data_IF_566764490010
#
_entry.id   IF_566764490010
#
_cell.length_a   1.000
_cell.length_b   1.000
_cell.length_c   1.000
_cell.angle_alpha   90.00
_cell.angle_beta   90.00
_cell.angle_gamma   90.00
#
_symmetry.space_group_name_H-M   'P 1'
#
loop_
_entity.id
_entity.type
_entity.pdbx_description
1 polymer ?
#
# COMPACT_ATOMS: atom_id res chain seq x y z
N UNK A 1 23.54 -64.18 46.79
CA UNK A 1 22.75 -62.81 46.62
C UNK A 1 23.32 -62.42 45.37
N UNK A 2 22.45 -62.46 44.30
CA UNK A 2 21.49 -61.53 44.47
C UNK A 2 21.68 -60.45 43.59
N UNK A 3 21.44 -60.06 42.41
CA UNK A 3 21.37 -58.74 41.35
C UNK A 3 22.18 -58.54 40.37
N UNK A 4 21.18 -59.28 39.15
CA UNK A 4 20.26 -59.07 38.63
C UNK A 4 20.73 -57.36 38.25
N UNK A 5 20.56 -56.70 37.06
CA UNK A 5 19.75 -55.96 35.84
C UNK A 5 20.75 -55.50 34.88
N UNK A 6 20.40 -55.57 33.47
CA UNK A 6 20.86 -55.12 32.07
C UNK A 6 20.43 -53.53 32.00
N UNK A 7 20.97 -52.90 31.09
CA UNK A 7 21.10 -51.94 30.18
C UNK A 7 21.66 -51.52 29.02
N UNK A 8 21.73 -52.07 28.41
CA UNK A 8 22.42 -51.27 26.84
C UNK A 8 21.66 -50.29 26.34
N UNK A 9 22.35 -48.54 26.38
CA UNK A 9 20.88 -47.80 26.03
C UNK A 9 21.76 -47.10 24.55
N UNK A 10 21.02 -47.79 23.39
CA UNK A 10 21.39 -47.03 22.22
C UNK A 10 20.90 -45.56 22.38
N UNK A 11 22.06 -45.04 21.98
CA UNK A 11 21.98 -43.27 21.92
C UNK A 11 22.41 -43.00 19.98
N UNK A 12 20.68 -43.69 19.68
CA UNK A 12 20.23 -43.75 18.10
C UNK A 12 19.79 -42.36 18.17
N UNK A 13 20.12 -41.04 17.26
CA UNK A 13 19.95 -40.22 16.01
C UNK A 13 19.31 -38.63 17.11
N UNK A 14 19.78 -38.10 17.11
CA UNK A 14 19.53 -36.64 16.90
C UNK A 14 20.05 -35.67 16.24
N UNK A 15 19.24 -36.03 14.59
CA UNK A 15 19.34 -35.15 13.37
C UNK A 15 18.01 -34.70 13.64
N UNK A 16 17.94 -34.03 14.73
CA UNK A 16 16.56 -32.93 14.43
C UNK A 16 16.62 -31.92 13.26
N UNK A 17 15.51 -32.45 12.03
CA UNK A 17 15.45 -31.46 10.92
C UNK A 17 15.04 -30.17 11.54
N UNK A 18 15.96 -29.62 11.63
CA UNK A 18 15.48 -28.24 11.05
C UNK A 18 14.91 -27.75 10.13
N UNK A 19 13.65 -28.25 9.77
CA UNK A 19 12.85 -27.80 8.73
C UNK A 19 12.95 -25.99 9.17
N UNK A 20 13.83 -25.89 8.29
CA UNK A 20 13.78 -24.12 8.02
C UNK A 20 12.19 -23.70 7.23
N UNK A 21 11.24 -23.27 8.51
CA UNK A 21 10.11 -23.11 8.09
C UNK A 21 10.32 -21.25 8.24
N UNK A 22 10.12 -20.51 6.94
CA UNK A 22 9.97 -19.14 6.77
C UNK A 22 9.32 -18.79 8.91
N UNK A 23 10.40 -18.00 8.98
CA UNK A 23 9.77 -17.29 10.24
C UNK A 23 8.22 -16.53 10.26
N UNK A 24 7.28 -16.93 11.25
CA UNK A 24 6.11 -16.57 11.01
C UNK A 24 5.79 -14.94 11.11
N UNK A 25 5.00 -14.78 10.03
CA UNK A 25 5.22 -13.62 9.53
C UNK A 25 4.68 -12.42 10.69
N UNK A 26 5.04 -11.23 10.91
CA UNK A 26 5.03 -10.26 11.96
C UNK A 26 3.19 -9.49 11.72
N UNK A 27 2.47 -9.82 10.52
CA UNK A 27 1.16 -9.13 10.23
C UNK A 27 1.04 -9.65 9.03
N UNK A 28 -0.44 -9.79 8.43
CA UNK A 28 -1.26 -10.38 7.76
C UNK A 28 -1.24 -9.09 6.03
N UNK A 29 -0.36 -9.34 5.01
CA UNK A 29 -0.40 -8.29 3.97
C UNK A 29 -1.43 -9.28 2.59
N UNK A 30 -1.86 -8.27 2.39
CA UNK A 30 -2.79 -8.49 1.18
C UNK A 30 -2.18 -7.59 0.13
N UNK A 31 -1.47 -7.71 -0.63
CA UNK A 31 -0.87 -7.20 -1.84
C UNK A 31 -1.77 -6.43 -2.67
N UNK A 32 -1.71 -5.19 -3.60
CA UNK A 32 -2.72 -4.81 -4.65
C UNK A 32 -2.09 -5.58 -5.89
N UNK A 33 -2.94 -6.11 -6.65
CA UNK A 33 -3.01 -6.83 -7.87
C UNK A 33 -3.17 -6.30 -8.94
N UNK A 34 -2.04 -5.37 -9.54
CA UNK A 34 -1.63 -4.51 -10.01
C UNK A 34 -1.19 -5.04 -11.53
N UNK A 35 -2.13 -5.45 -12.68
CA UNK A 35 -1.05 -6.03 -13.85
C UNK A 35 -0.25 -5.16 -14.60
N UNK A 36 -0.81 -3.97 -14.79
CA UNK A 36 -0.91 -2.89 -15.62
C UNK A 36 -1.60 -1.51 -14.89
N UNK A 37 -0.70 -0.31 -15.94
CA UNK A 37 -1.41 1.17 -15.39
C UNK A 37 -2.94 0.91 -15.90
N UNK A 38 -4.16 1.69 -14.93
CA UNK A 38 -5.51 2.06 -15.33
C UNK A 38 -5.63 2.64 -16.04
N UNK A 39 -4.51 3.94 -15.86
CA UNK A 39 -3.81 5.12 -16.37
C UNK A 39 -3.18 5.36 -17.90
N UNK A 40 -3.82 5.47 -18.73
CA UNK A 40 -3.70 6.15 -19.94
C UNK A 40 -2.54 7.35 -20.78
N UNK A 41 -2.40 7.89 -21.94
CA UNK A 41 -1.78 8.67 -22.31
C UNK A 41 -2.56 10.01 -21.58
N UNK A 42 -3.79 9.82 -21.80
CA UNK A 42 -4.65 10.96 -21.86
C UNK A 42 -5.22 11.67 -20.52
N UNK A 43 -4.65 10.34 -19.48
CA UNK A 43 -4.32 11.32 -18.35
C UNK A 43 -3.72 12.85 -18.12
N UNK A 44 -4.50 13.71 -17.65
CA UNK A 44 -3.67 14.90 -17.81
C UNK A 44 -2.74 15.46 -16.81
N UNK A 45 -1.64 14.14 -16.52
CA UNK A 45 -0.46 13.97 -15.75
C UNK A 45 0.58 13.81 -16.56
N UNK A 46 1.81 14.21 -16.97
CA UNK A 46 3.14 13.76 -17.65
C UNK A 46 4.02 12.70 -16.73
N UNK A 47 4.22 11.58 -17.37
CA UNK A 47 4.49 10.48 -17.19
C UNK A 47 5.65 10.82 -15.96
N UNK A 48 6.36 11.59 -16.28
CA UNK A 48 7.59 12.28 -14.72
C UNK A 48 6.67 12.61 -13.89
N UNK A 49 5.81 13.45 -13.94
CA UNK A 49 4.94 13.89 -12.75
C UNK A 49 3.92 12.66 -11.89
N UNK A 50 3.68 11.73 -12.66
CA UNK A 50 3.22 10.59 -12.66
C UNK A 50 3.85 9.74 -11.53
N UNK A 51 5.18 9.55 -11.82
CA UNK A 51 6.60 8.63 -11.07
C UNK A 51 6.73 9.22 -10.32
N UNK A 52 6.70 10.76 -9.96
CA UNK A 52 6.91 11.40 -8.76
C UNK A 52 6.04 11.05 -7.87
N UNK A 53 4.67 10.93 -8.13
CA UNK A 53 3.46 10.85 -7.44
C UNK A 53 3.98 9.67 -6.89
N UNK A 54 3.97 9.00 -7.80
CA UNK A 54 4.13 6.58 -7.23
C UNK A 54 4.69 6.86 -6.49
N UNK A 55 6.01 7.65 -6.10
CA UNK A 55 6.88 7.46 -5.34
C UNK A 55 6.94 8.14 -3.66
N UNK A 56 6.06 9.28 -3.91
CA UNK A 56 6.08 10.25 -3.23
C UNK A 56 4.63 9.00 -1.89
N UNK A 57 3.60 8.86 -2.99
CA UNK A 57 2.55 7.78 -2.52
C UNK A 57 3.63 6.42 -1.49
N UNK A 58 4.17 5.91 -2.25
CA UNK A 58 4.73 4.72 -1.60
C UNK A 58 6.00 5.39 -0.59
N UNK A 59 6.50 6.20 -0.20
CA UNK A 59 7.18 6.94 0.62
C UNK A 59 6.33 7.19 2.25
N UNK A 60 4.68 7.86 1.77
CA UNK A 60 3.91 7.43 3.04
C UNK A 60 3.26 6.36 3.08
N UNK A 61 2.92 5.36 2.20
CA UNK A 61 2.56 3.92 2.28
C UNK A 61 3.65 3.20 3.99
N UNK A 62 5.14 3.96 3.55
CA UNK A 62 6.12 2.87 4.15
C UNK A 62 6.05 3.82 5.42
N UNK A 63 5.80 5.24 5.57
CA UNK A 63 5.58 5.94 6.70
C UNK A 63 5.36 5.55 7.69
N UNK A 64 3.95 5.62 6.97
CA UNK A 64 2.63 4.74 8.00
C UNK A 64 2.44 3.77 8.05
N UNK A 65 2.66 2.84 7.58
CA UNK A 65 2.94 1.51 8.14
C UNK A 65 4.22 1.62 9.60
N UNK A 66 5.14 2.16 9.67
CA UNK A 66 6.31 1.76 9.92
C UNK A 66 5.63 2.68 11.50
N UNK A 67 5.27 3.83 11.48
CA UNK A 67 4.50 4.71 12.48
C UNK A 67 3.56 3.65 13.25
N UNK A 68 2.52 3.30 12.22
CA UNK A 68 1.59 2.71 13.10
C UNK A 68 2.26 0.88 13.46
N UNK A 69 3.24 0.37 13.16
CA UNK A 69 3.49 -1.45 13.19
C UNK A 69 2.64 -1.52 13.02
N UNK A 70 2.60 -2.08 11.41
CA UNK A 70 1.27 -2.13 10.56
C UNK A 70 0.59 -3.00 11.43
N UNK A 71 0.07 -1.78 11.70
CA UNK A 71 -1.32 -1.90 12.08
C UNK A 71 -2.80 -2.38 11.25
N UNK A 72 -3.82 -2.88 11.38
CA UNK A 72 -4.58 -3.21 10.40
C UNK A 72 -5.08 -2.14 9.50
N UNK A 73 -5.22 -1.16 10.00
CA UNK A 73 -5.72 0.58 9.30
C UNK A 73 -4.64 0.85 8.50
N UNK A 74 -3.94 0.84 9.07
CA UNK A 74 -2.36 1.52 8.33
C UNK A 74 -2.32 0.59 6.96
N UNK A 75 -2.52 -0.78 7.27
CA UNK A 75 -1.83 -1.94 6.30
C UNK A 75 -3.25 -1.58 5.16
N UNK A 76 -4.27 -1.76 5.06
CA UNK A 76 -5.51 -1.11 4.48
C UNK A 76 -5.06 -0.02 3.70
N UNK A 77 -4.83 1.48 4.62
CA UNK A 77 -4.19 2.57 3.75
C UNK A 77 -3.08 2.72 2.91
N UNK A 78 -2.09 1.73 3.08
CA UNK A 78 -1.06 1.59 2.73
C UNK A 78 -1.09 0.68 0.86
N UNK A 79 -2.14 -0.25 1.46
CA UNK A 79 -2.72 -0.81 -0.23
C UNK A 79 -3.32 0.07 -1.12
N UNK A 80 -3.77 0.94 -0.35
CA UNK A 80 -4.40 1.84 -1.39
C UNK A 80 -3.48 2.93 -2.06
N UNK A 81 -2.74 3.58 -1.53
CA UNK A 81 -1.63 3.93 -1.40
C UNK A 81 -0.66 3.38 -2.71
N UNK A 82 -0.05 2.05 -2.38
CA UNK A 82 0.30 1.47 -3.12
C UNK A 82 -0.01 1.18 -4.65
N UNK A 83 -1.26 0.69 -4.23
CA UNK A 83 -2.31 0.23 -5.79
C UNK A 83 -2.22 1.59 -6.26
N UNK A 84 -2.46 2.80 -6.50
CA UNK A 84 -2.41 4.02 -7.36
C UNK A 84 -1.13 4.66 -7.65
N UNK A 85 -0.04 4.19 -6.70
CA UNK A 85 1.29 4.44 -6.91
C UNK A 85 1.60 3.35 -8.14
N UNK A 86 1.30 2.07 -8.13
CA UNK A 86 1.52 1.00 -9.38
C UNK A 86 0.50 1.32 -10.83
N UNK A 87 -0.84 2.45 -10.26
CA UNK A 87 -1.71 2.55 -11.26
C UNK A 87 -1.16 3.88 -12.45
N UNK A 88 -0.62 4.66 -11.59
CA UNK A 88 0.27 5.80 -11.89
C UNK A 88 2.05 5.47 -12.66
N UNK A 89 2.65 4.27 -12.02
CA UNK A 89 3.68 4.30 -12.80
C UNK A 89 4.02 2.73 -12.28
N UNK A 90 3.48 1.64 -13.17
CA UNK A 90 4.07 0.08 -12.92
C UNK A 90 5.18 -0.84 -12.88
N UNK A 91 6.11 0.38 -12.81
CA UNK A 91 7.54 0.06 -12.35
C UNK A 91 8.45 0.53 -11.86
N UNK A 92 7.28 1.32 -10.99
CA UNK A 92 7.90 2.11 -9.62
C UNK A 92 8.37 1.57 -8.69
N UNK A 93 10.41 1.82 -9.05
CA UNK A 93 10.96 1.07 -8.15
C UNK A 93 10.20 1.19 -6.69
N UNK A 94 9.95 2.20 -6.01
CA UNK A 94 9.83 2.40 -4.47
C UNK A 94 8.60 1.37 -4.29
N UNK A 95 7.33 1.69 -5.24
CA UNK A 95 5.87 0.61 -4.58
C UNK A 95 6.34 -0.56 -4.45
N UNK A 96 7.05 -1.05 -5.53
CA UNK A 96 7.55 -2.79 -5.59
C UNK A 96 8.00 -3.09 -4.47
N UNK A 97 9.38 -2.51 -4.37
CA UNK A 97 10.01 -2.48 -3.42
C UNK A 97 9.04 -2.64 -1.65
N UNK A 98 8.77 -2.11 -1.43
CA UNK A 98 7.54 -1.82 -0.17
C UNK A 98 6.61 -2.81 -0.27
N UNK A 99 5.86 -2.96 -1.50
CA UNK A 99 5.04 -4.40 -1.31
C UNK A 99 5.84 -5.04 -0.94
N UNK A 100 6.91 -5.56 -1.50
CA UNK A 100 7.65 -6.92 -1.30
C UNK A 100 8.17 -7.01 0.23
N UNK A 101 8.92 -5.93 0.84
CA UNK A 101 8.83 -5.98 2.16
C UNK A 101 7.44 -6.53 2.65
N UNK A 102 6.61 -5.85 2.66
CA UNK A 102 5.23 -6.14 3.48
C UNK A 102 4.74 -7.64 3.12
N UNK A 103 4.79 -8.01 1.79
CA UNK A 103 4.64 -9.56 1.56
C UNK A 103 5.53 -10.37 2.10
N UNK A 104 6.64 -10.22 2.92
CA UNK A 104 7.58 -11.18 3.71
C UNK A 104 7.27 -10.51 4.93
N UNK A 105 6.19 -9.90 5.51
CA UNK A 105 6.04 -9.69 6.41
C UNK A 105 7.14 -8.89 7.33
N UNK A 106 7.74 -7.91 6.46
CA UNK A 106 8.58 -6.98 7.23
C UNK A 106 8.64 -5.67 7.23
N UNK A 107 8.63 -5.12 7.83
CA UNK A 107 8.14 -3.29 8.04
C UNK A 107 9.11 -2.77 7.61
N UNK A 108 8.84 -1.70 6.80
CA UNK A 108 9.25 -0.98 5.58
C UNK A 108 10.40 -0.03 6.79
N UNK A 109 11.39 0.64 6.32
CA UNK A 109 12.27 1.75 6.59
C UNK A 109 11.47 2.49 6.60
N UNK A 110 11.13 3.90 8.02
CA UNK A 110 10.78 5.20 7.72
C UNK A 110 11.49 5.80 6.52
N UNK A 111 11.04 6.93 5.61
CA UNK A 111 11.57 8.14 5.33
C UNK A 111 11.94 8.85 5.43
N UNK A 112 12.94 9.34 5.56
CA UNK A 112 13.47 10.43 6.39
C UNK A 112 13.47 11.47 5.15
N UNK A 113 13.08 12.62 5.13
CA UNK A 113 13.04 13.38 4.06
C UNK A 113 12.25 13.83 3.19
N UNK A 114 11.37 12.71 3.04
CA UNK A 114 9.97 12.82 2.31
C UNK A 114 9.04 13.72 2.52
N UNK A 115 7.84 14.21 1.97
CA UNK A 115 6.94 15.14 2.36
C UNK A 115 6.64 14.39 3.48
N UNK A 116 5.72 15.68 4.46
CA UNK A 116 4.85 15.00 5.52
C UNK A 116 3.53 14.96 5.44
N UNK A 117 3.24 13.56 5.99
CA UNK A 117 1.09 13.25 5.79
C UNK A 117 0.64 14.42 5.24
N UNK A 118 0.67 15.60 5.41
CA UNK A 118 0.26 16.74 5.73
C UNK A 118 0.52 17.54 4.38
N UNK A 119 1.74 17.56 4.22
CA UNK A 119 2.35 18.16 3.00
C UNK A 119 2.25 17.61 1.65
N UNK A 120 2.01 16.08 1.87
CA UNK A 120 1.57 15.05 0.66
C UNK A 120 0.31 15.35 0.96
N UNK A 121 -0.91 15.68 1.31
CA UNK A 121 -1.98 15.63 1.32
C UNK A 121 -2.55 16.92 0.57
N UNK A 122 -2.23 18.19 1.60
CA UNK A 122 -2.20 19.28 0.44
C UNK A 122 -1.62 19.11 -1.48
N UNK A 123 -0.29 18.43 -1.55
CA UNK A 123 -0.23 17.95 -2.74
C UNK A 123 -1.54 17.10 -3.68
N UNK A 124 -1.78 16.39 -3.12
CA UNK A 124 -3.01 15.37 -3.78
C UNK A 124 -4.38 16.36 -3.78
N UNK A 125 -4.63 17.04 -3.03
CA UNK A 125 -5.59 17.67 -2.84
C UNK A 125 -5.35 19.02 -4.24
N UNK A 126 -4.90 19.78 -4.30
CA UNK A 126 -4.30 20.50 -4.99
C UNK A 126 -4.10 20.22 -6.68
N UNK A 127 -3.85 18.75 -6.43
CA UNK A 127 -3.61 18.53 -7.97
C UNK A 127 -4.78 17.32 -8.93
N UNK A 128 -5.63 16.89 -7.40
CA UNK A 128 -6.69 16.36 -7.93
C UNK A 128 -7.74 17.46 -8.18
N UNK A 129 -8.08 18.62 -7.65
CA UNK A 129 -8.78 19.98 -8.20
C UNK A 129 -8.34 20.51 -9.65
N UNK A 130 -6.96 20.15 -10.01
CA UNK A 130 -6.17 20.55 -11.36
C UNK A 130 -6.71 19.20 -11.84
N UNK A 131 -6.75 18.00 -12.13
CA UNK A 131 -7.62 17.23 -12.77
C UNK A 131 -9.04 17.50 -13.18
N UNK A 132 -9.75 17.34 -12.07
CA UNK A 132 -11.40 18.22 -12.31
C UNK A 132 -11.37 18.98 -13.19
N UNK A 133 -10.48 19.97 -12.98
CA UNK A 133 -11.02 21.14 -14.30
C UNK A 133 -10.31 20.86 -15.49
N UNK A 134 -9.17 20.05 -15.55
CA UNK A 134 -9.08 19.66 -16.84
C UNK A 134 -9.68 18.81 -18.12
N UNK A 135 -10.86 17.88 -16.88
CA UNK A 135 -11.67 17.31 -17.05
C UNK A 135 -11.46 16.18 -17.71
N UNK A 136 -12.71 15.17 -17.74
CA UNK A 136 -12.41 13.70 -18.56
C UNK A 136 -12.37 12.48 -17.69
N UNK A 137 -12.74 11.49 -17.83
CA UNK A 137 -12.62 10.00 -17.36
C UNK A 137 -11.65 9.86 -16.66
N UNK A 138 -10.59 10.07 -17.12
CA UNK A 138 -9.64 9.18 -15.85
C UNK A 138 -8.88 10.57 -15.24
N UNK A 139 -9.18 11.80 -15.48
CA UNK A 139 -9.08 13.05 -14.91
C UNK A 139 -9.74 13.02 -13.17
N UNK A 140 -11.31 13.17 -13.63
CA UNK A 140 -12.47 13.08 -12.77
C UNK A 140 -11.99 11.58 -12.21
N UNK A 141 -11.72 10.26 -12.45
CA UNK A 141 -10.83 8.60 -10.96
C UNK A 141 -10.25 9.50 -10.50
N UNK A 142 -8.89 10.12 -11.28
CA UNK A 142 -8.06 10.36 -10.01
C UNK A 142 -7.81 11.01 -9.14
N UNK A 143 -8.76 12.40 -9.76
CA UNK A 143 -9.53 13.44 -9.07
C UNK A 143 -10.09 13.06 -7.84
N UNK A 144 -11.04 12.05 -7.61
CA UNK A 144 -11.54 11.54 -6.35
C UNK A 144 -10.98 10.59 -5.54
N UNK A 145 -9.93 10.04 -6.42
CA UNK A 145 -8.93 9.13 -5.27
C UNK A 145 -7.74 10.24 -4.58
N UNK A 146 -7.18 11.10 -5.42
CA UNK A 146 -6.51 11.63 -4.34
C UNK A 146 -7.02 12.55 -3.75
N UNK A 147 -8.37 13.60 -3.85
CA UNK A 147 -9.30 13.88 -2.88
C UNK A 147 -9.22 13.30 -1.50
N UNK A 148 -9.74 12.04 -2.21
CA UNK A 148 -10.05 11.06 -1.00
C UNK A 148 -9.01 10.95 0.16
N UNK A 149 -7.50 10.73 -0.31
CA UNK A 149 -6.35 10.05 0.11
C UNK A 149 -5.79 11.19 0.82
N UNK A 150 -6.00 12.22 0.42
CA UNK A 150 -5.63 13.72 0.77
C UNK A 150 -6.59 13.80 2.54
N UNK A 151 -8.12 13.49 2.44
CA UNK A 151 -8.93 13.37 3.54
C UNK A 151 -8.35 12.84 4.28
N UNK A 152 -8.18 11.51 4.23
CA UNK A 152 -7.43 10.51 4.79
C UNK A 152 -6.33 10.86 5.80
N UNK A 153 -5.63 11.06 5.18
CA UNK A 153 -4.08 11.79 5.55
C UNK A 153 -3.84 12.90 6.21
N UNK A 154 -5.15 14.09 5.98
CA UNK A 154 -5.00 14.80 6.76
C UNK A 154 -6.21 15.56 6.96
N UNK A 155 -7.01 14.57 8.29
CA UNK A 155 -8.69 14.84 8.13
C UNK A 155 -9.15 16.21 9.22
N UNK A 156 -8.04 16.97 9.67
CA UNK A 156 -7.81 18.79 9.67
C UNK A 156 -7.47 19.53 8.61
N UNK A 157 -7.83 18.90 6.87
CA UNK A 157 -7.87 19.96 6.05
C UNK A 157 -9.34 19.86 5.78
N UNK A 158 -10.08 20.92 6.39
CA UNK A 158 -11.60 21.00 6.02
C UNK A 158 -11.66 21.45 4.57
N UNK A 159 -10.48 21.92 3.52
CA UNK A 159 -10.79 21.72 2.21
C UNK A 159 -10.94 20.48 1.33
N UNK A 160 -9.94 19.35 1.83
CA UNK A 160 -9.79 18.18 1.74
C UNK A 160 -11.00 17.33 2.03
N UNK A 161 -11.14 17.75 2.94
CA UNK A 161 -12.52 16.60 3.75
C UNK A 161 -13.95 17.11 3.36
N UNK A 162 -14.04 18.70 2.96
CA UNK A 162 -15.43 19.16 2.54
C UNK A 162 -15.48 18.46 0.55
N UNK A 163 -14.08 18.51 0.24
CA UNK A 163 -14.33 17.80 -1.30
C UNK A 163 -14.27 16.61 -1.60
N UNK A 164 -13.85 15.34 -0.19
CA UNK A 164 -13.93 14.32 -0.71
C UNK A 164 -15.76 13.63 -0.30
N UNK A 165 -16.10 14.50 1.03
CA UNK A 165 -17.53 14.37 0.90
C UNK A 165 -18.59 14.50 0.11
N UNK A 166 -18.50 15.76 -0.41
CA UNK A 166 -19.00 16.38 -1.70
C UNK A 166 -18.97 14.98 -2.79
N UNK A 167 -18.17 14.55 -3.39
CA UNK A 167 -17.99 13.51 -4.06
C UNK A 167 -18.65 12.28 -4.03
N UNK A 168 -18.27 11.85 -2.61
CA UNK A 168 -18.98 10.67 -1.94
C UNK A 168 -20.62 10.80 -2.29
N UNK A 169 -21.39 12.30 -1.82
CA UNK A 169 -23.01 12.57 -1.84
C UNK A 169 -23.20 12.39 -3.36
N UNK A 170 -22.27 12.66 -4.20
CA UNK A 170 -22.50 13.29 -5.63
C UNK A 170 -22.53 11.75 -6.28
N UNK A 171 -21.33 11.48 -6.12
CA UNK A 171 -20.73 9.46 -6.69
C UNK A 171 -20.77 8.75 -6.06
N UNK A 172 -21.38 8.31 -4.53
CA UNK A 172 -21.27 7.62 -4.02
C UNK A 172 -19.59 7.31 -3.35
N UNK A 173 -19.76 6.43 -2.39
CA UNK A 173 -18.13 6.22 -2.36
C UNK A 173 -17.19 5.51 -3.09
N UNK A 174 -15.97 5.59 -3.03
CA UNK A 174 -14.50 5.41 -4.15
C UNK A 174 -14.68 3.80 -3.85
N UNK A 175 -14.89 2.90 -5.09
CA UNK A 175 -14.74 1.33 -5.02
C UNK A 175 -13.52 1.33 -5.07
N UNK A 176 -12.35 1.33 -4.45
CA UNK A 176 -11.66 1.00 -4.00
C UNK A 176 -10.59 -0.40 -4.43
N UNK A 177 -10.94 -1.49 -4.24
CA UNK A 177 -11.37 -2.87 -4.99
C UNK A 177 -11.51 -2.55 -6.06
N UNK A 178 -11.46 -1.77 -7.04
CA UNK A 178 -11.83 -1.36 -8.55
C UNK A 178 -10.11 -1.11 -9.00
N UNK A 179 -9.15 -0.83 -8.40
CA UNK A 179 -7.52 -0.72 -8.00
C UNK A 179 -6.63 -1.47 -7.27
N UNK A 180 -7.49 -2.19 -6.05
CA UNK A 180 -6.62 -2.59 -5.79
C UNK A 180 -6.35 -4.31 -5.87
N UNK A 181 -7.38 -4.72 -6.40
CA UNK A 181 -8.28 -6.29 -7.14
C UNK A 181 -8.27 -6.35 -8.70
N UNK A 182 -7.60 -5.42 -9.68
CA UNK A 182 -7.84 -5.25 -10.77
C UNK A 182 -7.51 -6.61 -11.58
N UNK A 183 -6.70 -7.08 -10.98
CA UNK A 183 -6.06 -8.67 -11.47
C UNK A 183 -6.85 -9.79 -11.31
N UNK A 184 -8.30 -9.66 -10.37
CA UNK A 184 -8.73 -10.68 -10.24
C UNK A 184 -9.80 -11.17 -11.54
N UNK A 185 -9.60 -11.80 -12.00
CA UNK A 185 -10.74 -12.74 -13.09
C UNK A 185 -11.61 -13.17 -12.29
N UNK A 186 -12.76 -12.50 -11.96
CA UNK A 186 -14.16 -13.08 -11.82
C UNK A 186 -14.07 -14.33 -11.70
N UNK A 187 -14.44 -15.45 -10.92
CA UNK A 187 -14.51 -16.64 -11.16
C UNK A 187 -15.76 -16.89 -12.26
#
# INVERSE_FOLDING_TARGET
>A
MKGIWQAATFLSLGMAAVMAGEAPKAFVWNPPEVAGGIFTQELGMLDAERDEYATNLADQAANHVAAAKASPASLADARHMLALALHLSPRNKRALMIGFQLSKGVLPDAVEGGYSAQAMARLLYSRGQLLEKQGGAENEKLSRMFIQLAATMDPRNEDAVYASEAHRLDHGELDWNAITDAGKKKP
#
